data_IF_621732023186
#
_entry.id   IF_621732023186
#
_cell.length_a   1.000
_cell.length_b   1.000
_cell.length_c   1.000
_cell.angle_alpha   90.00
_cell.angle_beta   90.00
_cell.angle_gamma   90.00
#
_symmetry.space_group_name_H-M   'P 1'
#
loop_
_entity.id
_entity.type
_entity.pdbx_description
1 polymer ?
#
# COMPACT_ATOMS: atom_id res chain seq x y z
N UNK A 1 12.16 18.47 9.24
CA UNK A 1 12.45 18.17 7.78
C UNK A 1 11.81 16.68 7.63
N UNK A 2 10.90 16.57 6.70
CA UNK A 2 9.95 15.17 5.90
C UNK A 2 10.96 14.14 5.57
N UNK A 3 11.16 13.14 5.55
CA UNK A 3 12.03 12.29 5.17
C UNK A 3 11.37 11.38 3.82
N UNK A 4 12.05 10.59 3.21
CA UNK A 4 11.79 9.82 1.79
C UNK A 4 10.56 9.48 2.13
N UNK A 5 10.12 8.53 3.80
CA UNK A 5 9.32 7.71 3.84
C UNK A 5 8.03 8.51 3.77
N UNK A 6 7.83 9.78 4.66
CA UNK A 6 6.73 10.66 4.42
C UNK A 6 6.33 11.23 3.38
N UNK A 7 7.44 11.74 2.51
CA UNK A 7 7.40 11.89 1.00
C UNK A 7 6.43 11.15 0.48
N UNK A 8 6.59 9.99 -0.04
CA UNK A 8 5.77 8.87 -0.40
C UNK A 8 4.46 8.55 -0.10
N UNK A 9 4.46 8.26 1.29
CA UNK A 9 3.11 8.31 1.67
C UNK A 9 2.10 9.61 1.11
N UNK A 10 2.88 10.98 1.09
CA UNK A 10 2.05 12.19 0.52
C UNK A 10 1.28 11.92 -0.60
N UNK A 11 2.80 11.39 -1.98
CA UNK A 11 2.59 11.16 -2.90
C UNK A 11 1.30 10.23 -3.14
N UNK A 12 1.22 9.09 -2.27
CA UNK A 12 0.15 8.07 -2.53
C UNK A 12 -1.02 8.32 -1.62
N UNK A 13 -1.20 9.13 -0.95
CA UNK A 13 -2.20 9.95 -0.42
C UNK A 13 -2.77 10.80 -1.82
N UNK A 14 -1.96 11.23 -2.14
CA UNK A 14 -2.66 12.24 -3.60
C UNK A 14 -3.41 11.60 -4.20
N UNK A 15 -2.28 10.54 -4.79
CA UNK A 15 -3.00 9.32 -5.93
C UNK A 15 -3.84 8.71 -5.69
N UNK A 16 -3.98 8.44 -4.55
CA UNK A 16 -5.76 7.70 -3.89
C UNK A 16 -6.59 8.51 -3.56
N UNK A 17 -6.51 9.85 -3.16
CA UNK A 17 -7.60 10.84 -3.37
C UNK A 17 -7.77 11.11 -4.91
N UNK A 18 -6.80 11.51 -5.58
CA UNK A 18 -7.59 11.47 -7.49
C UNK A 18 -8.28 9.89 -7.64
N UNK A 19 -7.88 9.44 -7.41
CA UNK A 19 -8.73 7.90 -7.33
C UNK A 19 -10.15 8.21 -6.89
N UNK A 20 -9.98 8.17 -5.91
CA UNK A 20 -10.88 8.18 -4.62
C UNK A 20 -12.19 9.46 -5.28
N UNK A 21 -11.87 10.91 -5.75
CA UNK A 21 -12.68 11.29 -6.40
C UNK A 21 -13.11 11.14 -7.74
N UNK A 22 -12.36 10.10 -8.63
CA UNK A 22 -13.10 9.88 -9.79
C UNK A 22 -13.94 9.12 -9.52
N UNK A 23 -13.64 7.49 -8.90
CA UNK A 23 -14.61 6.52 -8.18
C UNK A 23 -15.32 6.25 -7.56
N UNK A 24 -15.28 7.22 -6.45
CA UNK A 24 -16.16 7.37 -5.24
C UNK A 24 -16.19 6.01 -4.50
N UNK A 25 -17.15 5.78 -3.33
CA UNK A 25 -16.91 5.12 -2.46
C UNK A 25 -18.05 4.13 -3.28
N UNK A 26 -18.00 2.72 -2.73
CA UNK A 26 -18.84 1.38 -2.75
C UNK A 26 -18.27 0.38 -3.64
N UNK A 27 -17.15 0.64 -3.61
CA UNK A 27 -16.25 -0.96 -4.92
C UNK A 27 -15.76 -1.36 -3.96
N UNK A 28 -15.20 -2.59 -4.51
CA UNK A 28 -14.20 -3.68 -3.65
C UNK A 28 -12.73 -3.35 -4.10
N UNK A 29 -11.71 -3.42 -3.02
CA UNK A 29 -10.42 -2.95 -2.63
C UNK A 29 -10.05 -3.44 -4.01
N UNK A 30 -10.58 -4.34 -5.12
CA UNK A 30 -9.86 -4.53 -6.11
C UNK A 30 -9.87 -3.59 -7.33
N UNK A 31 -10.87 -2.88 -7.23
CA UNK A 31 -11.56 -1.76 -8.22
C UNK A 31 -10.41 -0.56 -7.69
N UNK A 32 -10.03 -0.65 -6.72
CA UNK A 32 -9.34 0.42 -6.32
C UNK A 32 -8.04 0.40 -6.62
N UNK A 33 -7.21 -0.67 -6.33
CA UNK A 33 -6.03 -1.78 -6.76
C UNK A 33 -5.61 -1.46 -8.39
N UNK A 34 -6.83 -1.57 -8.89
CA UNK A 34 -6.38 -1.42 -10.42
C UNK A 34 -6.57 -0.19 -10.87
N UNK A 35 -7.14 0.38 -10.58
CA UNK A 35 -6.86 2.52 -10.78
C UNK A 35 -4.95 2.88 -9.85
N UNK A 36 -5.08 2.09 -8.75
CA UNK A 36 -3.65 2.28 -8.23
C UNK A 36 -2.48 1.97 -9.17
N UNK A 37 -3.21 0.79 -9.58
CA UNK A 37 -1.65 0.04 -10.56
C UNK A 37 -1.86 1.07 -11.96
N UNK A 38 -2.90 2.10 -12.35
CA UNK A 38 -2.86 2.41 -13.52
C UNK A 38 -1.69 4.16 -13.50
N UNK A 39 -2.49 4.23 -12.55
CA UNK A 39 -2.09 5.86 -11.47
C UNK A 39 -0.03 5.56 -11.49
N UNK A 40 0.04 4.56 -10.90
CA UNK A 40 1.43 4.16 -10.79
C UNK A 40 2.44 4.25 -12.48
N UNK A 41 1.79 3.62 -13.20
CA UNK A 41 2.00 3.14 -14.88
C UNK A 41 2.36 4.30 -14.94
N UNK A 42 1.18 5.41 -15.47
CA UNK A 42 1.06 6.81 -15.41
C UNK A 42 2.22 7.79 -14.90
N UNK A 43 2.41 7.82 -13.72
CA UNK A 43 3.43 7.85 -13.07
C UNK A 43 4.97 7.76 -13.29
N UNK A 44 5.31 6.30 -13.72
CA UNK A 44 6.35 5.59 -13.76
C UNK A 44 6.79 5.25 -12.11
N UNK A 45 6.16 4.86 -11.17
CA UNK A 45 6.27 4.29 -10.14
C UNK A 45 6.21 2.77 -10.57
N UNK A 46 7.42 2.08 -10.28
CA UNK A 46 7.77 0.77 -10.60
C UNK A 46 7.03 -0.08 -9.35
N UNK A 47 6.57 -1.20 -9.72
CA UNK A 47 5.30 -1.83 -8.44
C UNK A 47 5.82 -3.46 -9.61
N UNK A 48 5.22 -4.51 -8.06
CA UNK A 48 4.82 -5.61 -8.26
C UNK A 48 3.84 -5.71 -7.94
N UNK A 49 2.25 -6.06 -8.42
CA UNK A 49 0.99 -6.78 -8.44
C UNK A 49 0.64 -7.92 -8.07
N UNK A 50 0.20 -8.06 -6.56
CA UNK A 50 0.00 -9.26 -5.90
C UNK A 50 1.04 -10.48 -6.55
N UNK A 51 1.85 -10.53 -5.86
CA UNK A 51 3.76 -11.13 -6.12
C UNK A 51 3.02 -12.02 -4.79
N UNK A 52 3.44 -13.52 -5.07
CA UNK A 52 3.47 -14.92 -4.01
C UNK A 52 5.21 -14.45 -3.30
N UNK A 53 4.72 -14.21 -1.96
CA UNK A 53 5.97 -14.41 -1.11
C UNK A 53 6.13 -15.49 -0.06
N UNK A 54 7.01 -15.61 0.30
CA UNK A 54 7.41 -17.09 1.33
C UNK A 54 6.96 -16.83 2.75
N UNK A 55 6.29 -17.62 3.38
CA UNK A 55 6.09 -16.78 4.87
C UNK A 55 6.81 -17.89 5.85
N UNK A 56 7.78 -17.79 6.16
CA UNK A 56 8.17 -18.58 7.26
C UNK A 56 7.65 -18.69 8.93
N UNK A 57 7.82 -19.90 9.36
CA UNK A 57 7.69 -20.41 10.57
C UNK A 57 9.19 -20.46 10.81
N UNK A 58 10.62 -19.83 11.89
CA UNK A 58 12.04 -19.88 11.99
C UNK A 58 12.31 -19.71 10.75
N UNK A 59 13.10 -21.31 10.38
CA UNK A 59 14.04 -20.77 8.57
C UNK A 59 13.28 -21.61 8.19
N UNK A 60 11.92 -22.23 8.06
CA UNK A 60 11.09 -23.03 7.20
C UNK A 60 10.03 -22.28 6.43
N UNK A 61 10.04 -22.29 5.24
CA UNK A 61 9.16 -21.89 4.49
C UNK A 61 7.46 -22.64 4.85
N UNK A 62 6.59 -22.35 5.38
CA UNK A 62 5.67 -22.50 5.85
C UNK A 62 4.17 -22.56 4.80
N UNK A 63 4.36 -21.82 3.92
CA UNK A 63 3.06 -21.00 2.94
C UNK A 63 3.34 -19.96 2.44
N UNK A 64 2.87 -19.46 1.45
CA UNK A 64 2.84 -18.32 0.39
C UNK A 64 1.51 -17.36 1.12
N UNK A 65 2.12 -16.09 0.98
CA UNK A 65 0.91 -15.24 1.15
C UNK A 65 1.30 -14.24 -0.26
N UNK A 66 0.32 -13.17 -0.26
CA UNK A 66 0.31 -11.90 -1.45
C UNK A 66 -0.09 -10.96 -0.89
N UNK A 67 0.87 -10.15 -0.72
CA UNK A 67 0.43 -8.35 -0.69
C UNK A 67 -0.38 -7.89 -1.71
N UNK A 68 -0.55 -6.88 -1.73
CA UNK A 68 -1.45 -5.86 -2.79
C UNK A 68 -0.24 -5.48 -3.63
N UNK A 69 1.13 -4.60 -3.39
CA UNK A 69 1.87 -4.36 -4.30
C UNK A 69 3.18 -4.30 -3.34
N UNK A 70 4.28 -4.68 -4.20
CA UNK A 70 5.83 -4.05 -4.17
C UNK A 70 5.89 -2.88 -4.66
N UNK A 71 6.04 -1.63 -4.09
CA UNK A 71 6.63 -1.03 -4.91
C UNK A 71 8.43 -0.75 -4.38
N UNK A 72 9.17 -0.81 -6.14
CA UNK A 72 10.30 -1.12 -6.83
C UNK A 72 11.29 0.53 -5.64
N UNK A 73 12.29 0.24 -5.73
CA UNK A 73 13.51 0.48 -5.43
C UNK A 73 13.48 2.04 -6.60
N UNK A 74 13.30 3.15 -6.60
CA UNK A 74 12.63 4.20 -7.20
C UNK A 74 13.42 5.77 -7.28
N UNK A 75 14.19 6.63 -7.81
CA UNK A 75 14.49 7.49 -7.78
C UNK A 75 13.75 8.83 -7.97
N UNK A 76 12.85 9.24 -7.15
CA UNK A 76 11.75 10.39 -7.97
C UNK A 76 12.41 12.02 -6.72
N UNK A 77 11.65 12.97 -7.38
CA UNK A 77 11.57 14.34 -6.54
C UNK A 77 10.75 13.64 -5.02
N UNK A 78 11.13 14.56 -4.42
CA UNK A 78 10.61 14.23 -2.66
C UNK A 78 11.28 12.90 -2.21
N UNK A 79 11.22 11.73 -3.02
CA UNK A 79 11.62 10.30 -2.44
C UNK A 79 12.73 9.61 -3.24
N UNK A 80 13.40 8.90 -2.41
CA UNK A 80 14.83 7.90 -3.10
C UNK A 80 14.38 6.94 -2.70
N UNK A 81 13.83 5.58 -2.57
CA UNK A 81 13.99 4.40 -2.29
C UNK A 81 15.11 3.58 -2.80
N UNK A 82 16.21 3.28 -1.96
CA UNK A 82 17.09 1.78 -2.09
C UNK A 82 16.61 0.60 -2.29
N UNK A 83 15.47 0.46 -1.51
CA UNK A 83 14.39 -0.69 -1.25
C UNK A 83 13.12 -0.78 -1.25
N UNK A 84 12.90 -2.11 -1.45
CA UNK A 84 11.27 -2.24 -1.71
C UNK A 84 10.40 -1.74 -0.73
N UNK A 85 9.33 -1.41 -0.71
CA UNK A 85 8.46 -1.48 0.47
C UNK A 85 7.09 -2.13 -0.13
N UNK A 86 6.25 -2.47 1.26
CA UNK A 86 4.91 -3.19 0.99
C UNK A 86 3.80 -2.33 1.13
N UNK A 87 2.80 -2.27 0.12
CA UNK A 87 1.08 -1.37 0.11
C UNK A 87 0.40 -2.57 0.72
N UNK A 88 -0.66 -2.39 1.33
CA UNK A 88 -1.62 -3.39 1.68
C UNK A 88 -3.21 -1.97 1.64
N UNK A 89 -3.91 -2.32 1.08
CA UNK A 89 -5.27 -1.77 0.64
C UNK A 89 -6.31 -1.70 1.27
N UNK A 90 -7.19 -1.41 1.77
CA UNK A 90 -8.13 -1.44 2.78
C UNK A 90 -9.34 -0.93 2.34
N UNK A 91 -10.99 -1.42 1.84
CA UNK A 91 -11.98 -0.48 1.79
C UNK A 91 -12.97 -0.87 3.22
N UNK A 92 -12.58 -0.15 3.93
CA UNK A 92 -13.62 0.14 5.21
C UNK A 92 -13.65 1.43 6.29
N UNK A 93 -14.68 1.50 6.87
CA UNK A 93 -14.88 2.04 7.68
C UNK A 93 -13.46 2.81 8.75
N UNK A 94 -12.65 1.72 9.24
CA UNK A 94 -11.65 2.11 9.78
C UNK A 94 -10.82 0.94 10.14
N UNK A 95 -9.44 0.79 10.06
CA UNK A 95 -8.34 -0.07 9.95
C UNK A 95 -8.45 -0.72 11.32
N UNK A 96 -8.74 -2.35 11.02
CA UNK A 96 -8.87 -2.97 12.47
C UNK A 96 -6.94 -3.78 12.45
N UNK A 97 -7.15 -4.24 13.83
CA UNK A 97 -5.85 -5.06 14.66
C UNK A 97 -5.32 -5.70 13.61
N UNK A 98 -6.70 -6.94 12.64
CA UNK A 98 -6.23 -7.97 11.36
C UNK A 98 -5.36 -7.05 10.70
N UNK A 99 -5.79 -6.28 10.25
CA UNK A 99 -4.98 -5.20 9.00
C UNK A 99 -3.77 -4.92 9.29
N UNK A 100 -3.09 -4.20 10.64
CA UNK A 100 -2.11 -3.97 11.03
C UNK A 100 -1.49 -5.72 10.93
N UNK A 101 -1.82 -6.86 11.67
CA UNK A 101 -1.14 -7.88 12.01
C UNK A 101 -0.72 -8.75 10.66
N UNK A 102 -1.66 -8.67 9.07
CA UNK A 102 -1.25 -9.08 8.88
C UNK A 102 -0.25 -8.46 7.93
N UNK A 103 0.07 -7.09 7.40
CA UNK A 103 1.30 -6.23 7.28
C UNK A 103 2.45 -6.84 7.94
N UNK A 104 2.18 -6.83 9.70
CA UNK A 104 3.19 -7.03 10.52
C UNK A 104 4.11 -8.38 9.81
N UNK A 105 2.72 -9.36 9.47
CA UNK A 105 2.91 -10.78 8.98
C UNK A 105 4.60 -10.87 8.10
N UNK A 106 3.74 -9.76 6.81
CA UNK A 106 4.67 -9.99 6.12
C UNK A 106 5.99 -9.49 6.07
N UNK A 107 5.96 -8.42 7.01
CA UNK A 107 7.34 -7.56 7.42
C UNK A 107 7.87 -8.48 8.48
N UNK A 108 7.44 -9.11 8.87
CA UNK A 108 8.31 -10.47 9.81
C UNK A 108 9.16 -12.18 9.03
N UNK A 109 8.05 -12.17 8.03
CA UNK A 109 8.76 -12.98 6.98
C UNK A 109 9.66 -12.41 5.58
N UNK A 110 9.48 -11.43 5.22
CA UNK A 110 10.19 -10.83 4.04
C UNK A 110 11.89 -11.21 4.31
N UNK A 111 12.39 -10.32 5.49
CA UNK A 111 13.64 -10.52 5.50
C UNK A 111 14.34 -12.25 5.33
N UNK A 112 13.69 -12.66 5.62
CA UNK A 112 14.06 -14.44 5.47
C UNK A 112 14.19 -15.01 3.78
N UNK A 113 13.19 -14.27 3.15
CA UNK A 113 13.08 -14.79 1.83
C UNK A 113 14.49 -14.78 0.97
N UNK A 114 15.03 -15.48 0.57
CA UNK A 114 16.11 -16.12 -0.48
C UNK A 114 16.34 -14.87 -1.19
N UNK A 115 15.09 -13.91 -2.12
CA UNK A 115 15.17 -12.67 -3.25
C UNK A 115 16.08 -11.57 -2.44
N UNK A 116 16.88 -11.21 -2.98
CA UNK A 116 17.82 -10.33 -2.49
C UNK A 116 16.73 -8.89 -2.13
N UNK A 117 15.64 -8.99 -3.11
CA UNK A 117 14.81 -7.66 -3.42
C UNK A 117 13.72 -7.63 -2.12
N UNK A 118 13.09 -9.29 -2.01
CA UNK A 118 12.17 -9.06 -1.05
C UNK A 118 12.85 -9.23 0.57
N UNK A 119 14.25 -9.89 0.76
CA UNK A 119 14.89 -9.76 1.87
C UNK A 119 14.93 -7.85 2.68
N UNK A 120 15.08 -7.20 1.60
CA UNK A 120 15.24 -5.71 1.86
C UNK A 120 13.97 -4.98 2.39
N UNK A 121 12.76 -5.24 2.30
CA UNK A 121 11.45 -4.87 2.40
C UNK A 121 11.74 -4.47 4.41
N UNK A 122 11.36 -3.71 4.46
CA UNK A 122 11.50 -3.21 6.02
C UNK A 122 10.53 -2.11 6.07
N UNK A 123 9.94 -1.75 5.38
CA UNK A 123 8.38 -0.79 5.59
C UNK A 123 7.64 -1.18 4.77
N UNK A 124 5.89 -0.94 5.17
CA UNK A 124 5.25 -1.07 4.37
C UNK A 124 3.84 0.09 4.76
N UNK A 125 3.22 0.25 4.20
CA UNK A 125 1.61 1.26 4.35
C UNK A 125 0.88 0.19 3.94
N UNK A 126 -0.26 0.38 4.95
CA UNK A 126 -1.38 -0.08 4.65
C UNK A 126 -2.30 1.72 4.71
N UNK A 127 -2.95 1.22 3.48
CA UNK A 127 -3.68 2.11 2.48
C UNK A 127 -5.51 1.58 2.61
N UNK A 128 -6.06 3.21 3.25
CA UNK A 128 -7.43 3.18 3.53
C UNK A 128 -8.14 3.52 2.48
N UNK A 129 -9.01 3.21 1.60
CA UNK A 129 -10.55 3.66 1.10
C UNK A 129 -11.49 3.81 1.81
N UNK A 130 -11.92 4.94 2.02
CA UNK A 130 -13.35 5.05 2.48
C UNK A 130 -14.86 3.88 1.70
N UNK A 131 -15.64 2.91 2.70
CA UNK A 131 -16.19 2.18 2.40
C UNK A 131 -17.82 2.60 1.83
N UNK A 132 -18.45 3.75 2.35
CA UNK A 132 -19.18 4.53 2.08
C UNK A 132 -18.78 6.14 2.24
N UNK A 133 -19.29 6.71 1.03
CA UNK A 133 -19.15 8.38 1.65
C UNK A 133 -19.80 8.23 2.51
N UNK A 134 -19.84 8.82 3.95
CA UNK A 134 -20.41 9.62 4.41
C UNK A 134 -21.13 10.66 4.16
N UNK A 135 -23.14 10.18 3.92
CA UNK A 135 -23.78 11.46 2.91
C UNK A 135 -23.28 12.79 4.45
N UNK A 136 -22.01 13.55 3.59
CA UNK A 136 -21.88 14.67 3.71
C UNK A 136 -22.90 15.85 3.58
N UNK A 137 -23.12 16.26 4.62
CA UNK A 137 -24.30 17.37 3.99
C UNK A 137 -23.39 18.49 3.78
N UNK A 138 -23.43 19.52 2.52
CA UNK A 138 -22.29 20.24 2.33
C UNK A 138 -21.55 21.22 2.91
N UNK A 139 -20.76 20.95 3.94
CA UNK A 139 -20.86 22.04 5.13
C UNK A 139 -19.61 21.61 5.51
N UNK A 140 -19.15 20.19 5.91
CA UNK A 140 -17.61 20.17 6.35
C UNK A 140 -16.69 19.07 5.51
N UNK A 141 -16.05 19.46 4.36
CA UNK A 141 -15.05 18.76 3.48
C UNK A 141 -14.22 18.67 4.06
N UNK A 142 -13.31 18.51 4.98
CA UNK A 142 -12.14 18.00 5.29
C UNK A 142 -11.86 16.79 6.23
N UNK A 143 -11.58 15.83 5.90
CA UNK A 143 -10.93 14.65 6.20
C UNK A 143 -11.84 13.75 5.21
N UNK A 144 -10.99 13.21 4.11
CA UNK A 144 -11.57 12.11 2.79
C UNK A 144 -10.62 11.14 2.91
N UNK A 145 -9.35 10.55 3.49
CA UNK A 145 -8.10 10.15 3.53
C UNK A 145 -7.44 9.85 4.53
N UNK A 146 -7.25 8.94 5.57
CA UNK A 146 -6.30 8.65 6.38
C UNK A 146 -4.71 7.70 5.96
#
# INVERSE_FOLDING_TARGET
MKNNFQYFCEDLFNISTDIFSELGSGFNEAVYQNALGIEFRKRNIKYLKEVNIEIFYKDHAVGLDRPDFIILPSRRKGWNFKSPLVIETKVSAQLSNENRAQLKSYLKSLPKNKNNDLKNIKQGVLLKFLKSEDFIDSENSKHLIE
#
